data_IF_174079932399
#
_entry.id   IF_174079932399
#
_cell.length_a   1.000
_cell.length_b   1.000
_cell.length_c   1.000
_cell.angle_alpha   90.00
_cell.angle_beta   90.00
_cell.angle_gamma   90.00
#
_symmetry.space_group_name_H-M   'P 1'
#
loop_
_entity.id
_entity.type
_entity.pdbx_description
1 polymer ?
#
# COMPACT_ATOMS: atom_id res chain seq x y z
N UNK A 1 8.65 -9.38 -1.64
CA UNK A 1 8.30 -8.55 -1.20
C UNK A 1 8.54 -8.02 -2.44
N UNK A 2 7.78 -7.06 -3.38
CA UNK A 2 8.32 -6.72 -4.38
C UNK A 2 9.19 -5.65 -4.79
N UNK A 3 9.91 -5.21 -5.29
CA UNK A 3 11.24 -4.37 -5.07
C UNK A 3 11.11 -3.00 -4.98
N UNK A 4 10.23 -2.24 -6.03
CA UNK A 4 9.62 -1.37 -6.24
C UNK A 4 8.96 -0.58 -4.52
N UNK A 5 7.96 -1.63 -4.03
CA UNK A 5 7.26 -1.42 -2.97
C UNK A 5 8.49 -1.29 -1.92
N UNK A 6 9.05 -2.57 -2.16
CA UNK A 6 10.42 -1.96 -0.73
C UNK A 6 11.31 -0.89 -0.71
N UNK A 7 11.68 0.05 -2.12
CA UNK A 7 12.40 1.35 -2.97
C UNK A 7 11.38 2.11 -2.31
N UNK A 8 9.84 2.10 -2.60
CA UNK A 8 9.02 2.73 -1.72
C UNK A 8 8.99 3.16 -0.01
N UNK A 9 8.80 2.22 0.36
CA UNK A 9 9.09 1.97 1.64
C UNK A 9 10.28 2.58 2.06
N UNK A 10 11.04 2.44 1.82
CA UNK A 10 12.33 2.83 2.33
C UNK A 10 12.59 4.51 2.04
N UNK A 11 12.42 5.41 1.30
CA UNK A 11 11.72 6.48 1.04
C UNK A 11 11.52 7.18 2.37
N UNK A 12 11.13 6.68 3.23
CA UNK A 12 10.03 6.44 4.64
C UNK A 12 11.12 7.06 5.55
N UNK A 13 11.44 8.13 6.15
CA UNK A 13 12.70 7.97 6.74
C UNK A 13 12.70 7.14 8.32
N UNK A 14 13.74 7.55 9.00
CA UNK A 14 13.79 6.63 10.09
C UNK A 14 12.83 6.95 11.36
N UNK A 15 12.67 8.30 11.79
CA UNK A 15 11.49 8.86 12.14
C UNK A 15 10.27 8.51 11.88
N UNK A 16 10.07 8.35 10.93
CA UNK A 16 8.62 7.52 10.93
C UNK A 16 8.46 5.97 11.48
N UNK A 17 10.03 5.14 11.13
CA UNK A 17 9.73 3.55 11.50
C UNK A 17 9.21 3.27 12.85
N UNK A 18 7.93 2.87 12.66
CA UNK A 18 7.63 1.73 13.80
C UNK A 18 8.54 0.70 14.00
N UNK A 19 8.72 0.42 15.67
CA UNK A 19 9.37 -0.95 15.71
C UNK A 19 8.91 -2.22 15.33
N UNK A 20 7.69 -1.99 14.74
CA UNK A 20 6.49 -3.72 14.76
C UNK A 20 7.20 -4.05 13.61
N UNK A 21 7.14 -6.22 14.64
CA UNK A 21 7.63 -7.18 14.00
C UNK A 21 7.03 -7.75 13.59
N UNK A 22 6.39 -7.32 12.32
CA UNK A 22 4.72 -8.19 11.93
C UNK A 22 5.08 -7.64 10.55
N UNK A 23 4.63 -8.70 9.44
CA UNK A 23 4.61 -8.24 8.29
C UNK A 23 3.29 -7.33 7.98
N UNK A 24 3.38 -6.14 7.26
CA UNK A 24 2.36 -4.82 7.23
C UNK A 24 1.80 -5.35 5.74
N UNK A 25 0.31 -5.37 6.26
CA UNK A 25 -0.87 -5.79 5.46
C UNK A 25 -0.72 -4.90 4.53
N UNK A 26 -0.77 -3.87 3.91
CA UNK A 26 -0.34 -2.84 3.55
C UNK A 26 0.39 -2.60 2.29
N UNK A 27 1.49 -3.03 3.20
CA UNK A 27 2.85 -3.61 1.96
C UNK A 27 3.07 -5.12 1.41
N UNK A 28 2.06 -5.48 2.19
CA UNK A 28 1.29 -7.05 0.86
C UNK A 28 0.61 -6.99 -0.06
N UNK A 29 -0.24 -6.18 0.19
CA UNK A 29 -1.28 -5.44 -0.82
C UNK A 29 -0.50 -5.06 -1.78
N UNK A 30 -0.04 -3.81 -1.47
CA UNK A 30 0.88 -2.59 -2.60
C UNK A 30 1.79 -3.96 -3.70
N UNK A 31 2.07 -4.68 -2.72
CA UNK A 31 3.45 -5.68 -3.00
C UNK A 31 2.32 -7.08 -4.12
N UNK A 32 1.20 -6.89 -4.24
CA UNK A 32 0.62 -7.61 -5.30
C UNK A 32 0.22 -6.87 -6.24
N UNK A 33 -0.37 -5.29 -6.03
CA UNK A 33 -0.74 -5.03 -7.18
C UNK A 33 0.74 -4.48 -8.03
N UNK A 34 1.84 -4.51 -6.96
CA UNK A 34 2.61 -3.85 -8.23
C UNK A 34 3.33 -5.26 -9.03
N UNK A 35 2.78 -6.76 -8.45
CA UNK A 35 3.59 -7.75 -9.44
C UNK A 35 2.07 -7.54 -10.52
N UNK A 36 0.87 -6.69 -10.92
CA UNK A 36 -0.67 -7.16 -11.39
C UNK A 36 0.29 -5.61 -12.86
N UNK A 37 1.06 -4.58 -11.75
CA UNK A 37 1.30 -3.88 -13.09
C UNK A 37 2.59 -3.92 -13.57
N UNK A 38 3.36 -4.92 -13.28
CA UNK A 38 4.38 -5.28 -13.86
C UNK A 38 3.92 -6.14 -14.88
N UNK A 39 3.07 -7.32 -15.00
CA UNK A 39 2.21 -8.07 -15.63
C UNK A 39 1.72 -7.24 -16.96
N UNK A 40 0.74 -6.17 -16.65
CA UNK A 40 0.00 -5.52 -17.31
C UNK A 40 1.12 -4.84 -18.39
N UNK A 41 2.15 -4.23 -18.08
CA UNK A 41 3.06 -3.58 -18.81
C UNK A 41 3.96 -4.42 -19.38
N UNK A 42 3.99 -5.25 -19.15
CA UNK A 42 4.64 -6.99 -20.09
C UNK A 42 4.08 -7.18 -21.39
N UNK A 43 2.44 -7.11 -20.67
CA UNK A 43 1.85 -7.17 -21.76
C UNK A 43 1.40 -6.50 -22.66
N UNK A 44 1.52 -5.30 -22.78
CA UNK A 44 1.75 -3.84 -23.09
C UNK A 44 2.88 -4.01 -24.29
N UNK A 45 4.23 -4.94 -24.04
CA UNK A 45 5.34 -4.98 -24.48
C UNK A 45 6.28 -4.12 -23.53
N UNK A 46 6.12 -3.79 -22.84
CA UNK A 46 6.91 -2.90 -22.04
C UNK A 46 7.94 -3.74 -20.69
N UNK A 47 8.59 -4.81 -21.49
CA UNK A 47 9.42 -5.75 -21.00
C UNK A 47 10.07 -4.82 -20.21
N UNK A 48 10.44 -5.31 -18.96
CA UNK A 48 11.77 -4.76 -17.95
C UNK A 48 11.63 -3.06 -17.71
N UNK A 49 10.53 -2.95 -17.54
CA UNK A 49 9.87 -1.55 -17.01
C UNK A 49 10.53 -0.95 -15.58
N UNK A 50 10.72 -0.04 -15.55
CA UNK A 50 12.24 0.74 -14.72
C UNK A 50 10.62 1.29 -13.48
N UNK A 51 11.19 1.23 -12.68
CA UNK A 51 10.54 1.32 -10.86
C UNK A 51 9.23 2.26 -11.18
N UNK A 52 9.55 3.83 -11.89
CA UNK A 52 9.13 4.72 -11.92
C UNK A 52 7.60 4.22 -13.04
N UNK A 53 7.63 3.66 -13.87
CA UNK A 53 7.01 2.82 -14.92
C UNK A 53 5.37 2.22 -13.94
N UNK A 54 6.57 1.51 -13.47
CA UNK A 54 5.81 0.52 -12.45
C UNK A 54 4.68 0.83 -11.14
N UNK A 55 5.37 2.23 -10.57
CA UNK A 55 4.63 3.24 -9.70
C UNK A 55 3.51 3.95 -10.62
N UNK A 56 3.88 4.30 -12.07
CA UNK A 56 2.52 5.33 -12.32
C UNK A 56 1.85 3.88 -12.66
N UNK A 57 1.60 3.09 -13.13
CA UNK A 57 0.60 1.65 -13.37
C UNK A 57 -0.19 1.15 -12.59
N UNK A 58 0.74 1.15 -11.31
CA UNK A 58 0.09 1.26 -10.04
C UNK A 58 -0.76 2.06 -9.40
N UNK A 59 -0.56 3.22 -9.66
CA UNK A 59 -1.02 4.83 -9.33
C UNK A 59 -2.71 4.37 -10.08
N UNK A 60 -2.56 4.12 -11.87
CA UNK A 60 -3.74 3.99 -13.06
C UNK A 60 -4.74 2.66 -11.88
N UNK A 61 -4.08 1.28 -11.67
CA UNK A 61 -4.56 0.55 -10.74
C UNK A 61 -5.44 0.74 -9.72
N UNK A 62 -4.88 1.84 -8.69
CA UNK A 62 -5.33 1.97 -7.55
C UNK A 62 -6.05 3.38 -7.53
N UNK A 63 -6.47 3.65 -8.92
CA UNK A 63 -7.45 4.87 -8.49
C UNK A 63 -8.53 5.05 -8.02
N UNK A 64 -8.86 5.06 -7.22
CA UNK A 64 -10.01 5.35 -6.52
C UNK A 64 -10.32 4.48 -5.10
N UNK A 65 -9.16 3.77 -4.79
CA UNK A 65 -8.64 2.44 -4.02
C UNK A 65 -8.55 3.32 -2.64
N UNK A 66 -9.38 2.37 -1.28
CA UNK A 66 -9.68 2.92 -0.41
C UNK A 66 -8.90 1.49 0.62
N UNK A 67 -7.53 1.58 1.39
CA UNK A 67 -7.24 0.56 2.10
C UNK A 67 -7.40 0.77 3.83
N UNK A 68 -8.14 -0.43 4.05
CA UNK A 68 -8.69 -0.64 5.54
C UNK A 68 -8.08 -1.50 6.08
N UNK A 69 -7.56 -1.92 7.25
CA UNK A 69 -7.42 -2.62 8.58
C UNK A 69 -8.71 -3.40 9.29
N UNK A 70 -9.26 -4.05 9.50
CA UNK A 70 -10.46 -4.64 10.45
C UNK A 70 -9.39 -5.55 11.18
N UNK A 71 -10.32 -4.85 12.85
CA UNK A 71 -9.30 -5.94 13.86
C UNK A 71 -10.51 -7.47 14.27
N UNK A 72 -10.39 -8.22 13.80
CA UNK A 72 -11.58 -9.20 13.56
C UNK A 72 -11.43 -9.79 15.41
N UNK A 73 -12.65 -9.54 15.77
CA UNK A 73 -13.39 -9.40 17.31
C UNK A 73 -14.50 -10.29 17.50
N UNK A 74 -15.34 -10.60 18.29
CA UNK A 74 -16.23 -10.96 19.26
C UNK A 74 -17.27 -9.79 18.36
N UNK A 75 -18.46 -10.46 17.77
CA UNK A 75 -19.88 -9.30 16.93
C UNK A 75 -20.08 -8.25 18.22
N UNK A 76 -19.77 -8.82 19.35
CA UNK A 76 -20.66 -7.32 20.63
C UNK A 76 -19.18 -6.61 21.42
N UNK A 77 -18.11 -6.65 20.81
CA UNK A 77 -17.00 -6.02 20.90
C UNK A 77 -16.91 -4.81 20.33
N UNK A 78 -17.38 -3.47 21.19
CA UNK A 78 -17.81 -1.96 20.89
C UNK A 78 -16.01 -1.17 19.75
N UNK A 79 -15.41 -2.08 20.33
CA UNK A 79 -13.68 -1.89 18.75
C UNK A 79 -14.01 -2.79 18.05
N UNK A 80 -14.77 -3.53 17.67
CA UNK A 80 -15.76 -4.68 16.39
C UNK A 80 -15.90 -3.16 15.32
N UNK A 81 -15.75 -3.67 13.95
CA UNK A 81 -15.80 -2.81 12.70
C UNK A 81 -15.07 -1.38 12.76
N UNK A 82 -14.42 -0.88 14.27
CA UNK A 82 -13.22 0.00 13.81
C UNK A 82 -11.94 0.12 12.79
N UNK A 83 -11.93 0.74 11.87
CA UNK A 83 -10.91 0.79 11.00
C UNK A 83 -9.51 1.25 11.54
N UNK A 84 -8.52 -0.06 11.28
CA UNK A 84 -6.80 0.88 12.11
C UNK A 84 -6.40 1.56 10.94
N UNK A 85 -5.96 2.54 11.41
CA UNK A 85 -5.31 3.34 10.46
C UNK A 85 -3.76 2.67 10.18
N UNK A 86 -3.10 2.74 8.94
CA UNK A 86 -2.11 2.74 8.60
C UNK A 86 -0.74 3.49 9.97
N UNK A 87 -0.58 2.13 10.18
CA UNK A 87 0.97 2.66 11.31
C UNK A 87 1.62 3.76 10.34
N UNK A 88 2.61 4.73 10.90
CA UNK A 88 3.67 5.77 10.76
C UNK A 88 4.31 5.22 9.51
N UNK A 89 5.07 4.05 9.48
CA UNK A 89 5.97 3.40 8.60
C UNK A 89 5.39 3.40 6.97
N UNK A 90 3.99 2.69 7.42
CA UNK A 90 3.32 2.43 6.06
C UNK A 90 2.39 3.61 5.65
N UNK A 91 1.44 4.07 6.44
CA UNK A 91 1.14 5.47 5.57
C UNK A 91 2.00 5.81 4.58
N UNK A 92 2.84 6.27 4.22
CA UNK A 92 3.61 6.71 3.55
C UNK A 92 3.57 6.26 2.27
N UNK A 93 3.66 5.32 1.59
CA UNK A 93 3.60 4.27 0.51
C UNK A 93 2.23 4.25 -0.03
N UNK A 94 0.97 3.99 0.51
CA UNK A 94 -0.30 4.11 0.10
C UNK A 94 -0.38 5.51 -0.71
N UNK A 95 -0.41 6.32 0.25
CA UNK A 95 -0.51 8.06 0.63
C UNK A 95 0.42 8.75 -0.68
N UNK A 96 1.10 8.01 -1.12
CA UNK A 96 2.16 8.27 -2.35
C UNK A 96 1.93 7.90 -3.77
N UNK A 97 0.47 6.69 -3.63
CA UNK A 97 0.13 6.39 -5.02
C UNK A 97 -1.34 6.57 -4.70
N UNK A 98 -2.03 7.86 -4.28
CA UNK A 98 -3.39 8.01 -3.82
C UNK A 98 -4.27 7.37 -3.44
N UNK A 99 -3.69 6.30 -2.24
CA UNK A 99 -4.75 5.57 -1.41
C UNK A 99 -4.80 6.11 -0.32
N UNK A 100 -5.86 6.40 0.09
CA UNK A 100 -6.50 6.93 1.29
C UNK A 100 -6.54 5.79 2.16
N UNK A 101 -6.31 5.75 3.42
CA UNK A 101 -7.13 5.09 4.80
C UNK A 101 -8.90 5.75 4.92
N UNK A 102 -9.97 4.75 5.27
CA UNK A 102 -11.15 5.25 5.73
C UNK A 102 -10.90 6.80 6.31
N UNK A 103 -11.55 7.63 6.04
CA UNK A 103 -12.01 9.19 6.29
C UNK A 103 -10.50 9.87 6.21
N UNK A 104 -9.72 9.77 5.18
CA UNK A 104 -8.64 10.81 5.13
C UNK A 104 -8.81 10.62 3.63
N UNK A 105 -9.64 11.82 3.27
CA UNK A 105 -9.93 12.44 1.71
C UNK A 105 -8.54 12.97 1.26
N UNK A 106 -7.93 11.91 -0.16
CA UNK A 106 -7.05 11.89 -0.64
C UNK A 106 -7.09 13.31 -1.15
N UNK A 107 -6.14 14.47 -1.06
CA UNK A 107 -6.19 16.19 -1.29
C UNK A 107 -5.26 16.02 -2.84
#
# INVERSE_FOLDING_TARGET
MHPTVSALLDRTGPAMRSVFHGRRPEALLLSQVAVEAEASLAAEGAYGSDENAVLDHMRQLLRGAVVSAMPLREPNDPVHERPIPPCSSCAPAPAALGVGGPGVSAS
#
